data_IF_350948590883
#
_entry.id   IF_350948590883
#
_cell.length_a   1.000
_cell.length_b   1.000
_cell.length_c   1.000
_cell.angle_alpha   90.00
_cell.angle_beta   90.00
_cell.angle_gamma   90.00
#
_symmetry.space_group_name_H-M   'P 1'
#
loop_
_entity.id
_entity.type
_entity.pdbx_description
1 polymer ?
#
# COMPACT_ATOMS: atom_id res chain seq x y z
N UNK A 1 -5.31 5.38 -36.04
CA UNK A 1 -5.06 4.73 -34.88
C UNK A 1 -5.84 5.10 -33.40
N UNK A 2 -6.64 4.22 -33.28
CA UNK A 2 -7.62 4.03 -31.83
C UNK A 2 -6.54 4.47 -30.94
N UNK A 3 -6.64 5.19 -30.16
CA UNK A 3 -6.04 5.79 -28.70
C UNK A 3 -6.89 4.15 -28.02
N UNK A 4 -5.67 3.59 -27.15
CA UNK A 4 -6.36 2.44 -25.81
C UNK A 4 -7.12 3.19 -24.91
N UNK A 5 -8.66 2.34 -24.74
CA UNK A 5 -9.34 2.94 -23.94
C UNK A 5 -8.76 3.09 -22.34
N UNK A 6 -9.36 3.42 -21.30
CA UNK A 6 -8.77 4.01 -20.16
C UNK A 6 -9.43 2.00 -19.65
N UNK A 7 -8.37 0.99 -18.58
CA UNK A 7 -9.08 0.05 -18.18
C UNK A 7 -10.22 0.56 -16.77
N UNK A 8 -11.01 0.03 -17.36
CA UNK A 8 -12.12 0.51 -16.07
C UNK A 8 -12.04 0.00 -14.75
N UNK A 9 -12.12 0.52 -13.86
CA UNK A 9 -12.75 0.12 -12.28
C UNK A 9 -13.31 -1.28 -12.42
N UNK A 10 -12.55 -2.07 -12.55
CA UNK A 10 -12.99 -3.49 -11.86
C UNK A 10 -13.24 -3.67 -10.46
N UNK A 11 -14.70 -3.71 -9.91
CA UNK A 11 -15.38 -4.18 -9.28
C UNK A 11 -14.78 -5.88 -8.60
N UNK A 12 -14.07 -5.35 -7.10
CA UNK A 12 -13.63 -7.03 -6.78
C UNK A 12 -14.48 -8.25 -6.43
N UNK A 13 -14.51 -9.44 -6.62
CA UNK A 13 -14.93 -10.32 -6.36
C UNK A 13 -14.66 -11.28 -4.99
N UNK A 14 -13.98 -10.32 -4.28
CA UNK A 14 -14.07 -10.79 -2.70
C UNK A 14 -15.55 -11.04 -2.05
N UNK A 15 -15.56 -11.80 -0.65
CA UNK A 15 -17.12 -12.18 -0.29
C UNK A 15 -17.91 -10.84 -0.03
N UNK A 16 -18.81 -10.04 -0.88
CA UNK A 16 -19.81 -9.54 -0.79
C UNK A 16 -19.91 -8.66 0.34
N UNK A 17 -19.12 -7.71 0.72
CA UNK A 17 -19.51 -6.94 1.29
C UNK A 17 -19.95 -6.14 0.55
N UNK A 18 -21.00 -5.16 0.94
CA UNK A 18 -21.10 -3.97 -0.17
C UNK A 18 -20.26 -2.50 -0.05
N UNK A 19 -18.94 -3.30 -0.17
CA UNK A 19 -17.93 -2.01 0.14
C UNK A 19 -16.46 -2.05 -0.54
N UNK A 20 -16.90 -0.77 -1.50
CA UNK A 20 -15.54 -0.94 -2.62
C UNK A 20 -14.55 -0.40 -2.14
N UNK A 21 -13.93 -1.71 -1.61
CA UNK A 21 -12.38 -1.60 -1.68
C UNK A 21 -11.71 -1.47 -3.46
N UNK A 22 -10.97 -0.37 -3.21
CA UNK A 22 -10.32 -0.58 -4.74
C UNK A 22 -8.95 -0.16 -4.64
N UNK A 23 -8.27 -1.52 -5.33
CA UNK A 23 -6.79 -1.77 -6.14
C UNK A 23 -6.80 -0.62 -6.70
N UNK A 24 -6.18 0.32 -6.51
CA UNK A 24 -5.41 1.14 -7.72
C UNK A 24 -4.47 0.39 -8.12
N UNK A 25 -4.38 -0.62 -9.71
CA UNK A 25 -3.01 -0.43 -10.23
C UNK A 25 -2.72 0.19 -11.02
N UNK A 26 -1.62 0.90 -10.03
CA UNK A 26 -0.45 1.96 -10.30
C UNK A 26 0.57 1.32 -11.50
N UNK A 27 0.71 1.78 -12.38
CA UNK A 27 1.66 1.07 -13.57
C UNK A 27 3.44 2.39 -12.85
N UNK A 28 4.49 1.14 -12.52
CA UNK A 28 5.96 1.69 -12.33
C UNK A 28 6.52 2.19 -13.23
N UNK A 29 5.75 2.21 -14.68
CA UNK A 29 6.40 2.55 -15.47
C UNK A 29 6.44 4.66 -15.46
N UNK A 30 8.11 4.71 -14.50
CA UNK A 30 8.00 6.47 -14.57
C UNK A 30 9.41 6.40 -13.13
N UNK A 31 9.48 5.27 -11.99
CA UNK A 31 9.88 5.80 -11.21
C UNK A 31 11.47 5.49 -11.57
N UNK A 32 12.01 6.66 -11.75
CA UNK A 32 13.18 6.75 -11.63
C UNK A 32 13.69 5.87 -10.26
N UNK A 33 14.79 5.41 -10.67
CA UNK A 33 15.33 4.39 -9.74
C UNK A 33 15.44 5.15 -8.62
N UNK A 34 14.64 4.79 -7.20
CA UNK A 34 14.64 5.52 -6.27
C UNK A 34 15.37 4.29 -5.19
N UNK A 35 16.71 4.26 -5.54
CA UNK A 35 17.28 3.64 -4.84
C UNK A 35 17.35 3.71 -3.34
N UNK A 36 16.93 2.83 -2.68
CA UNK A 36 16.65 2.56 -1.39
C UNK A 36 18.30 2.72 -0.72
N UNK A 37 18.64 3.55 0.36
CA UNK A 37 19.48 4.46 1.07
C UNK A 37 20.14 5.24 0.94
N UNK A 38 20.29 6.32 0.93
CA UNK A 38 20.71 6.86 2.10
C UNK A 38 19.96 7.68 3.07
N UNK A 39 20.06 8.12 4.25
CA UNK A 39 19.40 8.62 4.95
C UNK A 39 19.50 10.46 5.11
N UNK A 40 19.88 10.87 3.80
CA UNK A 40 19.21 12.05 3.41
C UNK A 40 19.14 12.36 1.52
N UNK A 41 18.14 11.07 1.31
CA UNK A 41 17.59 11.00 -0.15
C UNK A 41 16.53 11.84 -0.41
N UNK A 42 17.15 13.62 -0.65
CA UNK A 42 15.81 14.24 -1.17
C UNK A 42 14.95 13.96 -2.13
N UNK A 43 15.31 12.63 -2.90
CA UNK A 43 14.12 12.37 -3.50
C UNK A 43 13.00 11.36 -3.27
N UNK A 44 13.15 10.86 -2.57
CA UNK A 44 12.52 9.81 -1.87
C UNK A 44 10.83 10.65 -1.84
N UNK A 45 10.82 11.41 -1.61
CA UNK A 45 9.35 12.28 -1.56
C UNK A 45 8.86 12.49 -3.09
N UNK A 46 9.69 13.29 -3.78
CA UNK A 46 9.80 14.19 -5.42
C UNK A 46 9.03 12.45 -5.93
N UNK A 47 9.92 11.51 -5.49
CA UNK A 47 9.71 10.10 -6.58
C UNK A 47 8.88 9.69 -6.59
N UNK A 48 7.68 10.45 -5.54
CA UNK A 48 6.14 9.69 -5.49
C UNK A 48 5.11 10.74 -6.28
N UNK A 49 5.38 11.59 -7.01
CA UNK A 49 4.92 12.94 -7.52
C UNK A 49 4.03 12.50 -8.36
N UNK A 50 4.53 11.43 -9.50
CA UNK A 50 3.80 10.99 -10.61
C UNK A 50 2.48 9.83 -10.15
N UNK A 51 2.92 9.23 -9.12
CA UNK A 51 1.98 8.17 -8.21
C UNK A 51 0.72 9.38 -7.52
N UNK A 52 1.27 10.37 -7.08
CA UNK A 52 0.35 11.09 -6.02
C UNK A 52 -0.57 12.29 -7.41
N UNK A 53 -0.14 12.63 -8.43
CA UNK A 53 -0.47 12.75 -9.49
C UNK A 53 -1.68 11.99 -10.25
N UNK A 54 -1.51 10.53 -10.11
CA UNK A 54 -2.48 9.34 -10.76
C UNK A 54 -3.28 9.24 -9.90
N UNK A 55 -3.53 9.14 -8.46
CA UNK A 55 -4.22 9.20 -7.51
C UNK A 55 -5.29 10.25 -7.39
N UNK A 56 -4.90 11.67 -7.13
CA UNK A 56 -5.45 12.89 -7.78
C UNK A 56 -6.79 12.53 -9.21
N UNK A 57 -6.30 12.18 -10.61
CA UNK A 57 -6.52 11.92 -11.68
C UNK A 57 -7.66 10.71 -11.83
N UNK A 58 -7.29 9.80 -10.77
CA UNK A 58 -8.39 8.66 -10.38
C UNK A 58 -9.68 9.20 -9.50
N UNK A 59 -9.03 9.98 -8.74
CA UNK A 59 -10.31 10.24 -7.64
C UNK A 59 -10.48 11.55 -7.41
N UNK A 60 -10.93 11.81 -8.45
CA UNK A 60 -11.21 13.44 -8.67
C UNK A 60 -11.84 14.62 -7.22
N UNK A 61 -12.75 13.49 -6.59
CA UNK A 61 -13.64 13.79 -5.65
C UNK A 61 -12.70 13.61 -4.29
N UNK A 62 -11.68 12.80 -4.22
CA UNK A 62 -10.65 12.63 -3.27
C UNK A 62 -11.21 11.32 -2.59
N UNK A 63 -10.54 10.46 -1.50
CA UNK A 63 -10.63 9.36 -0.82
C UNK A 63 -10.61 9.57 0.32
N UNK A 64 -11.40 8.35 1.09
CA UNK A 64 -11.67 8.58 2.80
C UNK A 64 -10.34 8.31 3.70
N UNK A 65 -9.45 7.36 3.10
CA UNK A 65 -8.57 6.87 3.28
C UNK A 65 -7.22 5.80 2.84
N UNK A 66 -6.16 6.33 2.86
CA UNK A 66 -4.60 5.77 2.03
C UNK A 66 -4.17 4.85 3.72
N UNK A 67 -3.78 3.48 2.71
CA UNK A 67 -2.64 2.95 3.76
C UNK A 67 -1.43 2.60 2.75
N UNK A 68 -0.31 2.24 3.61
CA UNK A 68 0.68 1.55 2.87
C UNK A 68 1.57 1.18 3.69
N UNK A 69 2.29 -0.02 4.00
CA UNK A 69 3.41 -0.42 4.41
C UNK A 69 4.57 0.10 4.21
N UNK A 70 5.58 0.49 5.52
CA UNK A 70 6.97 1.06 5.71
C UNK A 70 7.89 0.54 5.72
N UNK A 71 8.50 0.40 4.45
CA UNK A 71 10.35 0.06 4.59
C UNK A 71 10.49 1.65 4.69
N UNK A 72 11.39 2.32 3.68
CA UNK A 72 11.97 3.70 3.95
C UNK A 72 10.78 4.34 3.86
N UNK A 73 9.73 4.65 4.17
CA UNK A 73 8.48 5.84 4.15
C UNK A 73 8.48 6.33 3.05
N UNK A 74 9.26 6.46 2.53
CA UNK A 74 9.06 7.34 1.04
C UNK A 74 7.60 7.34 0.07
N UNK A 75 7.13 6.06 -0.08
CA UNK A 75 5.96 6.07 -0.65
C UNK A 75 4.41 6.51 -0.12
N UNK A 76 4.85 6.39 1.41
CA UNK A 76 3.17 6.77 1.76
C UNK A 76 3.43 8.42 2.41
N UNK A 77 4.80 8.55 2.43
CA UNK A 77 5.27 10.07 2.79
C UNK A 77 4.97 11.28 1.57
N UNK A 78 5.60 10.47 0.82
CA UNK A 78 5.17 11.31 -0.96
C UNK A 78 3.89 11.35 -0.97
N UNK A 79 3.22 10.35 -0.79
CA UNK A 79 1.28 10.28 -1.45
C UNK A 79 0.88 11.29 -0.13
N UNK A 80 1.34 11.40 1.02
CA UNK A 80 0.58 12.37 2.01
C UNK A 80 0.82 13.66 2.37
N UNK A 81 2.40 13.97 1.88
CA UNK A 81 2.77 15.43 1.68
C UNK A 81 1.89 16.38 0.92
N UNK A 82 1.27 15.76 -0.08
CA UNK A 82 0.27 16.84 -0.68
C UNK A 82 -1.09 16.31 -0.70
N UNK A 83 -1.44 15.22 -0.11
CA UNK A 83 -2.99 14.97 -0.11
C UNK A 83 -3.37 15.83 1.37
N UNK A 84 -2.55 15.69 2.31
CA UNK A 84 -3.53 16.64 3.65
C UNK A 84 -3.59 18.18 3.06
N UNK A 85 -3.26 18.77 1.66
CA UNK A 85 -3.37 19.80 1.21
C UNK A 85 -4.40 19.81 0.15
N UNK A 86 -5.13 18.83 -0.57
CA UNK A 86 -5.98 18.61 -0.93
C UNK A 86 -7.32 17.76 -0.48
N UNK A 87 -6.96 16.93 0.40
CA UNK A 87 -8.16 16.06 0.92
C UNK A 87 -7.51 16.37 2.42
N UNK A 88 -7.65 17.22 3.09
CA UNK A 88 -7.42 17.14 4.68
C UNK A 88 -7.84 16.12 5.43
N UNK A 89 -9.39 15.64 5.01
CA UNK A 89 -10.26 14.69 5.97
C UNK A 89 -9.85 13.25 5.64
N UNK A 90 -8.58 13.16 4.39
CA UNK A 90 -8.29 12.07 4.03
C UNK A 90 -7.41 10.94 5.35
N UNK A 91 -8.05 9.98 5.45
CA UNK A 91 -7.61 9.37 6.81
C UNK A 91 -5.70 8.65 6.29
N UNK A 92 -4.43 8.72 6.82
CA UNK A 92 -3.55 7.81 6.05
C UNK A 92 -2.81 7.32 7.44
N UNK A 93 -2.93 5.93 6.82
CA UNK A 93 -2.54 4.62 7.68
C UNK A 93 -0.78 4.24 7.55
N UNK A 94 -0.11 4.15 8.37
CA UNK A 94 1.23 3.28 8.18
C UNK A 94 1.11 1.98 8.51
N UNK A 95 1.80 1.19 7.67
CA UNK A 95 1.50 -0.15 8.23
C UNK A 95 3.14 -1.10 8.12
N UNK A 96 3.15 -2.01 9.51
CA UNK A 96 4.20 -2.75 9.44
C UNK A 96 3.43 -4.44 9.99
N UNK A 97 4.86 -5.10 10.13
CA UNK A 97 4.48 -6.63 10.37
C UNK A 97 4.52 -6.48 11.97
N UNK A 98 3.03 -7.31 12.17
CA UNK A 98 2.66 -7.13 13.66
C UNK A 98 3.69 -8.32 14.33
N UNK A 99 4.48 -8.74 13.98
CA UNK A 99 5.76 -9.84 14.54
C UNK A 99 6.86 -8.43 14.80
N UNK A 100 7.09 -7.43 13.91
CA UNK A 100 8.34 -6.98 14.27
C UNK A 100 7.34 -5.11 14.64
N UNK A 101 6.97 -4.88 15.34
CA UNK A 101 5.41 -3.50 15.21
C UNK A 101 7.31 -2.41 15.92
N UNK A 102 8.19 -1.67 15.13
CA UNK A 102 8.75 -1.01 15.43
C UNK A 102 8.45 0.59 15.93
N UNK A 103 7.53 0.73 14.84
CA UNK A 103 6.47 2.58 14.46
C UNK A 103 4.86 2.22 16.03
N UNK A 104 4.46 1.31 15.86
CA UNK A 104 3.36 1.09 17.57
C UNK A 104 4.20 0.67 18.41
N UNK A 105 5.32 -0.40 18.64
CA UNK A 105 5.28 -0.62 19.75
C UNK A 105 6.75 -0.45 20.42
N UNK A 106 7.38 0.38 19.72
CA UNK A 106 8.78 -0.19 19.88
C UNK A 106 9.96 -0.73 19.83
N UNK A 107 9.13 -2.34 19.47
CA UNK A 107 9.96 -3.77 19.62
C UNK A 107 9.97 -4.03 18.11
N UNK A 108 11.48 -4.93 17.87
CA UNK A 108 11.82 -5.48 16.93
C UNK A 108 11.26 -7.30 17.34
N UNK A 109 11.60 -7.32 16.33
CA UNK A 109 11.08 -9.19 15.95
C UNK A 109 10.99 -10.00 14.34
N UNK A 110 10.86 -10.93 14.58
CA UNK A 110 11.52 -11.79 13.10
C UNK A 110 9.48 -11.79 11.87
N UNK A 111 10.52 -11.27 10.88
CA UNK A 111 9.49 -11.19 10.00
C UNK A 111 9.66 -12.01 8.58
N UNK A 112 9.05 -12.28 7.56
CA UNK A 112 9.20 -12.43 6.43
C UNK A 112 9.07 -11.81 5.29
N UNK A 113 8.17 -10.74 5.13
CA UNK A 113 7.97 -9.53 4.10
C UNK A 113 8.87 -9.26 3.87
N UNK A 114 8.73 -9.05 2.86
CA UNK A 114 9.97 -8.19 2.09
C UNK A 114 9.93 -6.66 1.68
N UNK A 115 10.76 -6.03 1.82
CA UNK A 115 10.76 -4.33 1.47
C UNK A 115 10.27 -3.35 2.45
N UNK A 116 9.89 -4.27 3.55
CA UNK A 116 9.60 -3.34 4.67
C UNK A 116 9.71 -3.91 6.24
N UNK A 117 9.58 -3.20 7.12
CA UNK A 117 9.93 -3.54 8.94
C UNK A 117 11.59 -3.80 8.83
N UNK A 118 12.12 -2.29 8.83
CA UNK A 118 13.64 -2.40 8.61
C UNK A 118 13.93 -2.74 9.98
N UNK A 119 13.26 -3.00 11.11
CA UNK A 119 14.09 -3.14 12.34
C UNK A 119 14.13 -1.37 13.25
N UNK A 120 13.74 -0.83 12.81
CA UNK A 120 14.03 0.92 13.03
C UNK A 120 13.27 2.01 12.04
N UNK A 121 12.83 2.90 13.46
CA UNK A 121 11.60 3.74 12.60
C UNK A 121 12.98 4.47 11.47
N UNK A 122 12.06 4.85 10.29
CA UNK A 122 12.79 5.68 8.88
C UNK A 122 13.09 6.84 8.97
N UNK A 123 14.20 7.60 8.40
CA UNK A 123 14.31 8.93 8.57
C UNK A 123 13.48 9.88 8.42
N UNK A 124 13.05 9.01 6.81
CA UNK A 124 11.49 9.54 6.37
C UNK A 124 10.23 10.01 7.03
N UNK A 125 10.22 9.13 8.16
CA UNK A 125 9.13 8.40 8.27
C UNK A 125 8.21 10.38 9.51
N UNK A 126 7.71 10.57 8.91
CA UNK A 126 7.43 12.04 9.61
C UNK A 126 5.86 11.71 9.76
N UNK A 127 5.61 12.08 11.34
CA UNK A 127 4.22 12.16 12.30
C UNK A 127 3.62 12.94 11.91
N UNK A 128 4.02 14.19 11.11
CA UNK A 128 2.86 15.17 11.05
C UNK A 128 1.93 14.63 9.31
N UNK A 129 2.83 13.60 8.85
CA UNK A 129 1.75 13.30 7.37
C UNK A 129 1.12 12.19 7.15
N UNK A 130 0.99 10.96 8.56
CA UNK A 130 -0.02 9.80 8.89
C UNK A 130 -0.64 10.68 10.04
N UNK A 131 -1.83 9.83 10.32
CA UNK A 131 -3.06 9.76 11.67
C UNK A 131 -2.28 8.92 12.34
N UNK A 132 -2.56 7.59 12.02
CA UNK A 132 -1.89 6.22 12.81
C UNK A 132 -1.06 4.93 12.21
N UNK A 133 -0.45 4.14 12.62
CA UNK A 133 0.05 3.31 12.57
C UNK A 133 -0.61 1.74 13.04
N UNK A 134 -0.25 0.77 12.19
CA UNK A 134 -0.85 -0.44 12.46
C UNK A 134 -0.04 -1.22 12.22
N UNK A 135 -0.30 -2.65 13.08
CA UNK A 135 0.57 -3.82 12.65
C UNK A 135 -0.42 -4.76 12.12
N UNK A 136 0.11 -5.57 10.88
CA UNK A 136 -0.59 -6.13 10.04
C UNK A 136 -0.09 -7.64 10.10
N UNK A 137 -0.77 -8.85 10.42
CA UNK A 137 -0.65 -10.17 10.22
C UNK A 137 0.22 -10.10 8.79
N UNK A 138 1.27 -10.89 8.96
CA UNK A 138 1.97 -11.43 7.85
C UNK A 138 1.08 -13.14 7.12
N UNK A 139 0.50 -13.69 7.87
CA UNK A 139 -0.11 -14.53 7.93
C UNK A 139 -1.69 -14.54 6.60
N UNK A 140 -1.98 -13.50 7.48
CA UNK A 140 -3.32 -12.95 6.77
C UNK A 140 -2.70 -12.08 5.54
N UNK A 141 -1.50 -11.45 5.61
CA UNK A 141 -1.47 -10.88 3.84
C UNK A 141 -1.10 -11.84 3.36
N UNK A 142 -0.24 -12.72 3.21
CA UNK A 142 0.29 -14.05 2.26
C UNK A 142 -1.17 -14.41 1.97
N UNK A 143 -2.15 -15.16 2.78
CA UNK A 143 -3.25 -15.45 2.53
C UNK A 143 -4.26 -14.79 1.40
N UNK A 144 -4.14 -13.83 1.26
CA UNK A 144 -5.22 -12.72 0.84
C UNK A 144 -4.11 -12.94 -1.18
N UNK A 145 -2.50 -12.18 -0.66
CA UNK A 145 -1.80 -12.31 -1.97
C UNK A 145 -2.03 -13.78 -2.45
N UNK A 146 -2.74 -14.80 -2.17
CA UNK A 146 -3.11 -16.10 -3.13
C UNK A 146 -4.34 -15.86 -3.25
N UNK A 147 -5.69 -15.39 -2.68
CA UNK A 147 -6.84 -15.42 -2.62
C UNK A 147 -6.99 -14.29 -4.16
N UNK A 148 -6.08 -12.79 -3.72
CA UNK A 148 -5.25 -11.82 -5.08
C UNK A 148 -5.54 -12.72 -6.78
N UNK A 149 -4.34 -13.24 -6.44
CA UNK A 149 -3.93 -14.34 -7.85
C UNK A 149 -5.19 -15.08 -8.30
N UNK A 150 -6.29 -15.51 -6.94
CA UNK A 150 -6.63 -16.81 -7.79
C UNK A 150 -8.12 -16.30 -8.27
N UNK A 151 -8.38 -15.25 -7.63
CA UNK A 151 -9.73 -14.23 -7.85
C UNK A 151 -10.22 -13.30 -8.61
N UNK A 152 -8.75 -12.62 -8.56
CA UNK A 152 -8.96 -11.19 -9.39
C UNK A 152 -7.67 -11.38 -10.37
N UNK A 153 -7.06 -12.43 -10.50
CA UNK A 153 -5.80 -12.35 -11.54
C UNK A 153 -4.62 -11.52 -10.88
N UNK A 154 -4.58 -11.21 -9.57
CA UNK A 154 -3.33 -10.11 -9.20
C UNK A 154 -2.32 -10.94 -9.02
N UNK A 155 -1.12 -11.14 -9.38
CA UNK A 155 -0.46 -11.88 -8.73
C UNK A 155 0.92 -10.68 -8.08
N UNK A 156 0.81 -11.16 -7.00
CA UNK A 156 1.31 -9.20 -6.27
C UNK A 156 2.06 -10.27 -4.97
N UNK A 157 3.56 -9.15 -4.46
CA UNK A 157 4.25 -9.31 -3.22
C UNK A 157 3.63 -9.71 -1.99
N UNK A 158 4.60 -9.70 -0.99
CA UNK A 158 4.14 -10.08 0.45
C UNK A 158 3.65 -8.60 1.11
N UNK A 159 4.21 -8.12 1.02
CA UNK A 159 3.73 -6.10 1.07
C UNK A 159 2.86 -5.76 1.03
N UNK A 160 2.45 -5.87 -0.34
CA UNK A 160 1.30 -6.00 -1.11
C UNK A 160 0.18 -6.48 -0.61
N UNK A 161 -0.03 -7.94 0.26
CA UNK A 161 -0.88 -8.86 0.79
C UNK A 161 -1.27 -7.80 2.08
N UNK A 162 -0.09 -7.41 2.48
CA UNK A 162 -0.39 -6.46 3.92
C UNK A 162 -1.24 -5.64 3.86
N UNK A 163 -0.96 -4.63 3.04
CA UNK A 163 -1.08 -3.24 2.50
C UNK A 163 -2.93 -3.83 2.22
N UNK A 164 -3.51 -4.94 1.39
CA UNK A 164 -4.84 -5.50 1.15
C UNK A 164 -5.22 -5.70 2.36
N UNK A 165 -4.83 -6.40 3.40
CA UNK A 165 -5.31 -7.01 4.24
C UNK A 165 -5.75 -5.21 5.47
N UNK A 166 -4.63 -4.25 5.64
CA UNK A 166 -5.19 -3.24 6.17
C UNK A 166 -6.32 -2.56 5.22
N UNK A 167 -6.09 -2.42 4.03
CA UNK A 167 -7.51 -1.84 3.22
C UNK A 167 -8.52 -1.69 3.80
N UNK A 168 -8.78 -3.28 3.51
CA UNK A 168 -10.04 -4.13 3.80
C UNK A 168 -10.93 -3.96 5.11
N UNK A 169 -9.64 -4.18 6.46
CA UNK A 169 -9.79 -3.56 7.14
C UNK A 169 -10.72 -2.30 8.04
N UNK A 170 -9.48 -1.00 7.02
CA UNK A 170 -10.17 0.02 7.06
C UNK A 170 -11.85 0.39 6.57
N UNK A 171 -12.12 -0.15 5.42
CA UNK A 171 -13.18 0.22 4.39
C UNK A 171 -14.13 -0.71 5.56
N UNK A 172 -14.06 -1.45 6.29
CA UNK A 172 -14.98 -2.30 7.06
C UNK A 172 -15.06 -1.04 8.16
N UNK A 173 -14.60 -0.15 8.52
CA UNK A 173 -14.45 0.75 9.51
C UNK A 173 -15.03 1.75 9.43
N UNK A 174 -14.69 2.20 8.53
CA UNK A 174 -15.11 3.68 7.75
C UNK A 174 -17.05 3.49 7.46
N UNK A 175 -17.19 2.24 6.84
CA UNK A 175 -18.09 1.91 6.52
C UNK A 175 -18.55 2.04 4.94
N UNK A 176 -20.17 1.69 4.35
CA UNK A 176 -20.37 1.79 2.81
C UNK A 176 -20.33 2.99 2.29
N UNK A 177 -19.91 3.47 0.86
CA UNK A 177 -19.38 4.32 0.24
C UNK A 177 -18.50 4.67 0.40
N UNK A 178 -17.46 4.06 1.47
CA UNK A 178 -16.18 5.18 1.48
C UNK A 178 -15.15 5.00 1.02
N UNK A 179 -13.94 5.61 0.61
CA UNK A 179 -13.11 4.87 -1.02
C UNK A 179 -11.70 4.90 0.06
N UNK A 180 -11.16 3.60 0.19
CA UNK A 180 -9.84 3.26 0.76
C UNK A 180 -9.37 2.61 -0.61
N UNK A 181 -7.84 3.63 -0.73
CA UNK A 181 -6.86 3.29 -1.30
C UNK A 181 -5.34 2.73 -0.66
N UNK A 182 -4.90 1.78 -1.20
CA UNK A 182 -3.57 1.44 -1.07
C UNK A 182 -3.09 0.70 -2.24
N UNK A 183 -1.50 0.77 -2.39
CA UNK A 183 -0.64 0.38 -3.34
C UNK A 183 -0.42 -1.05 -3.81
N UNK A 184 -0.52 -1.44 -4.69
CA UNK A 184 0.21 -3.19 -4.78
C UNK A 184 1.62 -2.39 -5.36
N UNK A 185 2.97 -2.65 -4.46
CA UNK A 185 4.06 -2.42 -4.78
C UNK A 185 4.80 -2.93 -5.56
N UNK A 186 4.76 -4.62 -6.06
CA UNK A 186 5.42 -5.07 -6.77
C UNK A 186 4.65 -7.04 -7.52
N UNK A 187 5.63 -7.55 -8.14
CA UNK A 187 4.66 -8.47 -8.67
C UNK A 187 5.58 -10.12 -7.45
N UNK A 188 4.11 -10.86 -7.66
CA UNK A 188 4.15 -12.33 -7.40
C UNK A 188 5.07 -12.66 -7.80
N UNK A 189 6.07 -12.33 -9.05
CA UNK A 189 7.05 -13.52 -9.61
C UNK A 189 8.23 -13.06 -8.81
N UNK A 190 8.66 -12.04 -8.24
CA UNK A 190 9.95 -11.82 -7.36
C UNK A 190 9.81 -12.84 -6.33
N UNK A 191 9.23 -14.00 -5.65
CA UNK A 191 8.70 -14.70 -4.84
C UNK A 191 8.54 -16.30 -4.83
N UNK A 192 8.37 -16.35 -6.25
CA UNK A 192 8.71 -17.83 -7.26
C UNK A 192 9.49 -18.96 -6.04
N UNK A 193 10.40 -18.46 -5.83
CA UNK A 193 11.36 -19.34 -5.26
C UNK A 193 11.29 -19.36 -3.38
N UNK A 194 9.43 -18.93 -3.36
CA UNK A 194 9.71 -18.63 -1.67
C UNK A 194 8.12 -19.52 -1.67
N UNK A 195 7.53 -19.77 -0.34
CA UNK A 195 6.32 -20.46 -0.25
C UNK A 195 5.14 -19.35 -0.38
N UNK A 196 5.58 -17.76 -0.64
CA UNK A 196 3.90 -16.89 -1.05
C UNK A 196 2.97 -18.03 -2.25
N UNK A 197 3.52 -18.75 -2.78
CA UNK A 197 2.59 -19.14 -3.93
C UNK A 197 2.18 -20.30 -4.40
N UNK A 198 3.53 -21.30 -2.99
CA UNK A 198 2.94 -22.88 -2.90
C UNK A 198 2.19 -23.51 -2.80
N UNK A 199 1.15 -23.44 -2.40
CA UNK A 199 -0.12 -23.91 -2.74
C UNK A 199 -1.58 -22.70 -3.35
N UNK A 200 -0.73 -21.97 -4.31
CA UNK A 200 -2.02 -21.13 -5.25
C UNK A 200 -2.46 -21.79 -6.46
#
# INVERSE_FOLDING_TARGET
>A
MSTPKPYGHGELGLPQVDEKASICRISTNGLKKAQCWPRDNGDALPGYETLREELAAQFPSGIDAFCGTVGGAGMVMGVSCVQKSKWPDTRVVVLEPASSPVITEGRTGSHSVEGIGIGFVPPHLDSKLYDEARGVSEAEGRAVCRRLAREEGLLVGTSTGLNVVAAIALAKELGPGKTVVTVAVDTGLNYMNGNLLADA
#
